data_IF_605934195905
#
_entry.id   IF_605934195905
#
_cell.length_a   1.000
_cell.length_b   1.000
_cell.length_c   1.000
_cell.angle_alpha   90.00
_cell.angle_beta   90.00
_cell.angle_gamma   90.00
#
_symmetry.space_group_name_H-M   'P 1'
#
loop_
_entity.id
_entity.type
_entity.pdbx_description
1 polymer ?
#
# COMPACT_ATOMS: atom_id res chain seq x y z
N UNK A 1 29.21 -6.47 16.44
CA UNK A 1 28.49 -4.96 16.06
C UNK A 1 28.15 -5.57 14.16
N UNK A 2 26.59 -5.81 14.44
CA UNK A 2 26.15 -5.96 13.01
C UNK A 2 24.75 -5.29 13.03
N UNK A 3 24.50 -4.03 13.53
CA UNK A 3 23.03 -3.39 13.36
C UNK A 3 22.59 -2.33 12.57
N UNK A 4 23.16 -2.08 11.42
CA UNK A 4 23.17 -0.92 10.44
C UNK A 4 22.66 -1.57 8.83
N UNK A 5 22.28 -2.30 8.47
CA UNK A 5 21.65 -3.09 7.69
C UNK A 5 20.30 -3.08 7.49
N UNK A 6 19.57 -3.24 8.96
CA UNK A 6 18.05 -3.33 8.61
C UNK A 6 17.37 -2.36 8.26
N UNK A 7 17.55 -0.44 8.68
CA UNK A 7 16.85 0.74 8.23
C UNK A 7 16.68 0.86 6.71
N UNK A 8 17.59 0.60 6.30
CA UNK A 8 17.86 1.21 4.76
C UNK A 8 16.63 0.29 3.74
N UNK A 9 16.01 -0.30 4.28
CA UNK A 9 14.86 -1.03 3.21
C UNK A 9 13.82 -0.55 3.39
N UNK A 10 13.49 -0.47 5.04
CA UNK A 10 12.19 0.34 5.43
C UNK A 10 11.95 1.59 4.55
N UNK A 11 13.17 2.66 4.76
CA UNK A 11 13.83 4.06 4.33
C UNK A 11 13.39 4.25 3.06
N UNK A 12 13.45 3.15 1.99
CA UNK A 12 12.91 3.32 0.55
C UNK A 12 11.65 4.30 0.49
N UNK A 13 10.52 3.28 0.29
CA UNK A 13 8.82 3.16 0.53
C UNK A 13 8.65 4.91 1.35
N UNK A 14 9.07 5.15 2.52
CA UNK A 14 9.01 6.23 3.08
C UNK A 14 9.39 7.46 2.33
N UNK A 15 10.80 7.17 2.00
CA UNK A 15 11.61 8.57 1.42
C UNK A 15 10.85 8.93 -0.09
N UNK A 16 10.37 7.44 -0.83
CA UNK A 16 9.29 7.91 -1.83
C UNK A 16 8.10 8.19 -2.39
N UNK A 17 7.45 8.08 -1.10
CA UNK A 17 6.14 8.11 -0.41
C UNK A 17 5.96 10.37 -0.08
N UNK A 18 7.29 10.50 0.90
CA UNK A 18 7.46 11.87 0.89
C UNK A 18 7.56 12.58 -0.43
N UNK A 19 8.68 12.03 -1.58
CA UNK A 19 9.15 12.92 -2.08
C UNK A 19 7.65 13.23 -3.55
N UNK A 20 6.68 12.08 -3.27
CA UNK A 20 5.87 12.21 -4.16
C UNK A 20 4.88 13.15 -3.39
N UNK A 21 4.43 13.58 -2.53
CA UNK A 21 3.65 14.07 -1.55
C UNK A 21 4.45 15.81 -1.29
N UNK A 22 5.75 15.73 -1.61
CA UNK A 22 6.31 17.16 -1.89
C UNK A 22 6.09 17.75 -3.23
N UNK A 23 5.52 17.07 -4.12
CA UNK A 23 5.40 17.07 -5.88
C UNK A 23 7.20 17.85 -6.11
N UNK A 24 7.92 17.48 -5.90
CA UNK A 24 9.23 18.23 -6.13
C UNK A 24 9.70 18.18 -7.32
N UNK A 25 9.37 16.59 -7.13
CA UNK A 25 10.13 15.76 -8.89
C UNK A 25 8.63 15.47 -9.63
N UNK A 26 8.65 15.64 -10.69
CA UNK A 26 7.49 15.40 -11.76
C UNK A 26 7.23 13.80 -11.48
N UNK A 27 7.02 13.42 -10.83
CA UNK A 27 6.96 11.89 -10.31
C UNK A 27 5.65 11.39 -11.52
N UNK A 28 5.47 10.24 -12.39
CA UNK A 28 4.37 10.14 -13.34
C UNK A 28 4.25 8.89 -12.97
N UNK A 29 5.14 7.97 -12.38
CA UNK A 29 4.66 6.80 -12.06
C UNK A 29 5.60 6.05 -11.44
N UNK A 30 5.40 4.65 -10.36
CA UNK A 30 6.53 4.51 -8.72
C UNK A 30 6.70 3.14 -9.60
N UNK A 31 6.99 2.77 -10.71
CA UNK A 31 7.64 1.63 -11.29
C UNK A 31 9.11 1.60 -10.82
N UNK A 32 9.40 0.18 -9.97
CA UNK A 32 10.62 -0.03 -9.71
C UNK A 32 11.25 1.18 -8.41
N UNK A 33 10.50 1.77 -7.96
CA UNK A 33 11.05 2.84 -7.38
C UNK A 33 10.93 2.49 -5.96
N UNK A 34 10.95 1.39 -5.41
CA UNK A 34 10.88 0.82 -3.50
C UNK A 34 11.16 -0.73 -3.60
N UNK A 35 11.84 -0.91 -4.93
CA UNK A 35 12.65 -2.22 -4.48
C UNK A 35 11.97 -3.63 -4.27
N UNK A 36 11.61 -4.13 -3.60
CA UNK A 36 11.25 -5.12 -3.09
C UNK A 36 9.64 -5.02 -2.81
N UNK A 37 9.18 -3.68 -2.19
CA UNK A 37 8.38 -3.57 -1.84
C UNK A 37 7.07 -3.27 -2.53
N UNK A 38 6.30 -4.06 -2.74
CA UNK A 38 4.73 -4.34 -3.28
C UNK A 38 3.58 -3.36 -2.92
N UNK A 39 3.69 -2.42 -4.52
CA UNK A 39 2.36 -1.24 -4.33
C UNK A 39 1.37 -2.31 -4.66
N UNK A 40 0.54 -1.77 -4.01
CA UNK A 40 -0.80 -2.02 -3.89
C UNK A 40 -1.97 -0.70 -4.38
N UNK A 41 -3.57 -0.82 -5.11
CA UNK A 41 -3.82 0.11 -5.52
C UNK A 41 -4.99 0.43 -4.21
N UNK A 42 -5.44 2.09 -4.19
CA UNK A 42 -6.46 2.23 -3.39
C UNK A 42 -7.52 2.69 -3.59
N UNK A 43 -8.98 2.39 -3.11
CA UNK A 43 -9.92 2.89 -3.55
C UNK A 43 -10.45 3.23 -2.45
N UNK A 44 -11.38 4.92 -2.64
CA UNK A 44 -12.08 5.68 -1.23
C UNK A 44 -13.17 5.25 -1.67
N UNK A 45 -14.13 4.54 -1.11
CA UNK A 45 -15.82 4.46 -1.78
C UNK A 45 -16.41 5.31 -0.76
N UNK A 46 -17.56 5.85 -1.27
CA UNK A 46 -18.77 6.38 -0.27
C UNK A 46 -18.89 5.50 0.90
N UNK A 47 -19.17 5.56 2.25
CA UNK A 47 -19.62 5.53 3.27
C UNK A 47 -21.09 4.55 2.67
N UNK A 48 -22.20 4.72 2.05
CA UNK A 48 -22.88 3.73 1.94
C UNK A 48 -22.51 2.66 0.59
N UNK A 49 -21.19 3.05 -0.30
CA UNK A 49 -20.75 1.72 -1.08
C UNK A 49 -19.38 0.86 -0.40
N UNK A 50 -19.32 1.43 0.54
CA UNK A 50 -17.99 0.69 0.83
C UNK A 50 -18.58 -1.13 1.73
N UNK A 51 -19.60 -1.31 2.29
CA UNK A 51 -19.94 -2.72 2.17
C UNK A 51 -20.39 -3.81 0.65
N UNK A 52 -21.24 -3.00 -0.11
CA UNK A 52 -20.76 -3.61 -1.64
C UNK A 52 -19.47 -3.42 -1.93
N UNK A 53 -18.65 -2.81 -2.15
CA UNK A 53 -17.15 -2.93 -2.60
C UNK A 53 -16.74 -4.15 -1.83
N UNK A 54 -16.89 -3.88 -0.64
CA UNK A 54 -15.86 -5.02 0.19
C UNK A 54 -16.50 -6.72 0.00
N UNK A 55 -17.98 -6.93 -0.28
CA UNK A 55 -18.52 -8.29 -1.30
C UNK A 55 -18.05 -8.35 -2.33
N UNK A 56 -17.97 -7.47 -3.15
CA UNK A 56 -17.37 -7.36 -4.57
C UNK A 56 -15.57 -7.67 -4.59
N UNK A 57 -14.83 -7.32 -3.74
CA UNK A 57 -14.00 -7.22 -3.44
C UNK A 57 -13.51 -9.19 -2.82
N UNK A 58 -14.18 -9.62 -2.15
CA UNK A 58 -14.51 -10.62 -1.31
C UNK A 58 -14.94 -12.16 -2.50
N UNK A 59 -15.81 -11.54 -3.50
CA UNK A 59 -16.12 -12.51 -4.58
C UNK A 59 -14.97 -12.66 -5.34
N UNK A 60 -13.96 -11.88 -5.48
CA UNK A 60 -13.06 -11.77 -6.64
C UNK A 60 -11.73 -11.72 -6.11
N UNK A 61 -11.33 -12.75 -5.30
CA UNK A 61 -10.46 -12.83 -4.41
C UNK A 61 -8.74 -12.66 -4.95
N UNK A 62 -9.36 -13.43 -6.23
CA UNK A 62 -8.32 -13.24 -7.47
C UNK A 62 -7.80 -12.48 -7.99
N UNK A 63 -8.68 -11.83 -8.81
CA UNK A 63 -8.37 -10.82 -9.84
C UNK A 63 -7.57 -9.05 -8.73
N UNK A 64 -8.90 -9.45 -7.88
CA UNK A 64 -8.84 -8.06 -6.81
C UNK A 64 -8.79 -8.63 -5.46
N UNK A 65 -7.35 -8.44 -5.26
CA UNK A 65 -7.13 -9.43 -3.78
C UNK A 65 -7.07 -8.16 -2.62
N UNK A 66 -8.12 -7.81 -1.93
CA UNK A 66 -8.01 -7.10 -0.90
C UNK A 66 -7.09 -7.31 0.27
N UNK A 67 -5.86 -6.41 0.18
CA UNK A 67 -4.67 -6.16 0.98
C UNK A 67 -4.72 -5.37 2.16
N UNK A 68 -5.92 -4.66 2.48
CA UNK A 68 -5.83 -3.47 3.87
C UNK A 68 -7.40 -2.94 3.36
N UNK A 69 -8.25 -2.36 4.86
CA UNK A 69 -8.97 -2.30 5.07
C UNK A 69 -8.69 -1.18 6.03
N UNK A 70 -9.42 0.07 6.02
CA UNK A 70 -9.25 1.07 7.13
C UNK A 70 -10.95 1.09 7.92
N UNK A 71 -10.85 1.95 8.82
CA UNK A 71 -12.05 2.26 9.21
C UNK A 71 -12.98 3.31 9.01
N UNK A 72 -13.74 3.44 8.52
CA UNK A 72 -14.11 4.90 8.30
C UNK A 72 -14.02 5.55 8.77
N UNK A 73 -14.04 7.07 8.53
CA UNK A 73 -13.43 8.49 8.83
C UNK A 73 -11.91 8.32 9.43
N UNK A 74 -10.92 7.51 9.22
CA UNK A 74 -9.70 7.13 9.90
C UNK A 74 -9.26 7.00 8.63
N UNK A 75 -7.96 8.56 8.08
CA UNK A 75 -7.41 8.35 7.44
C UNK A 75 -6.01 7.32 7.89
N UNK A 76 -6.07 6.58 8.80
CA UNK A 76 -4.85 5.55 8.92
C UNK A 76 -4.27 4.36 7.73
N UNK A 77 -3.11 4.34 6.88
CA UNK A 77 -2.50 3.75 6.36
C UNK A 77 -2.99 2.35 6.58
N UNK A 78 -3.76 1.23 6.55
CA UNK A 78 -3.55 -0.06 6.89
C UNK A 78 -2.28 -0.52 7.45
N UNK A 79 -1.34 -1.13 8.15
CA UNK A 79 -0.71 -2.18 8.01
C UNK A 79 -0.69 -3.05 6.84
N UNK A 80 -0.27 -2.93 5.34
CA UNK A 80 -0.25 -3.89 4.71
C UNK A 80 0.42 -5.06 4.74
N UNK A 81 -0.81 -6.14 5.50
CA UNK A 81 -0.20 -7.45 5.53
C UNK A 81 1.36 -7.98 4.39
N UNK A 82 1.99 -8.44 4.79
CA UNK A 82 3.01 -8.87 4.61
C UNK A 82 1.98 -10.45 3.98
N UNK A 83 2.27 -10.38 2.33
CA UNK A 83 1.63 -11.72 2.07
C UNK A 83 2.91 -12.82 1.90
N UNK A 84 3.05 -13.55 2.96
CA UNK A 84 4.10 -14.83 2.91
C UNK A 84 3.37 -15.68 2.06
N UNK A 85 3.39 -15.42 0.87
CA UNK A 85 2.98 -16.57 0.25
C UNK A 85 4.54 -17.24 -0.21
N UNK A 86 4.29 -18.85 -0.20
CA UNK A 86 5.35 -19.61 -0.52
C UNK A 86 5.70 -19.35 -2.02
N UNK A 87 6.96 -19.52 -2.10
CA UNK A 87 7.80 -19.17 -3.62
C UNK A 87 7.87 -20.57 -4.13
#
# INVERSE_FOLDING_TARGET
MTTFALPLKSCLSSAVRNLILQKKTNIRNVSSTAGDDQPASMVVPHRSLAPAFGKICQANNGPLPLRGRSEPGKWTLPTLGAILGPR
#
